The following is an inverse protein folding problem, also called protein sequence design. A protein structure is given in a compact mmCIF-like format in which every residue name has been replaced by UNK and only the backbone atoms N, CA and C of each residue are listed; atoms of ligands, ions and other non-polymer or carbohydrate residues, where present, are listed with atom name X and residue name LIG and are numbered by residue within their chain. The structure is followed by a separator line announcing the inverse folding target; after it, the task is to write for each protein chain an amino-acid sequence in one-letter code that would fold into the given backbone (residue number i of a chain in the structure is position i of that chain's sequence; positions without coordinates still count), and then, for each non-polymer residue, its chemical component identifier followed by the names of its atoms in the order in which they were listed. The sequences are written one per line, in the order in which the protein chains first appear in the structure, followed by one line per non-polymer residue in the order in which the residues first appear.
data_IF_291366036328
#
_entry.id   IF_291366036328
#
_cell.length_a   1.000
_cell.length_b   1.000
_cell.length_c   1.000
_cell.angle_alpha   90.00
_cell.angle_beta   90.00
_cell.angle_gamma   90.00
#
_symmetry.space_group_name_H-M   'P 1'
#
loop_
_entity.id
_entity.type
_entity.pdbx_description
1 polymer ?
#
# COMPACT_ATOMS: atom_id res chain seq x y z
N UNK A 1 -27.45 6.38 -16.00
CA UNK A 1 -27.17 7.22 -14.39
C UNK A 1 -26.61 8.89 -14.77
N UNK A 2 -27.03 9.10 -13.83
CA UNK A 2 -26.25 10.72 -14.11
C UNK A 2 -24.83 10.83 -13.97
N UNK A 3 -24.15 11.93 -14.59
CA UNK A 3 -23.08 12.26 -15.21
C UNK A 3 -21.71 12.07 -13.23
N UNK A 4 -22.86 12.69 -12.34
CA UNK A 4 -22.65 12.51 -10.87
C UNK A 4 -22.32 11.31 -10.53
N UNK A 5 -23.65 10.51 -10.30
CA UNK A 5 -23.64 9.08 -9.76
C UNK A 5 -22.86 8.01 -10.67
N UNK A 6 -22.69 8.33 -11.97
CA UNK A 6 -21.42 7.73 -12.48
C UNK A 6 -19.70 8.16 -11.43
N UNK A 7 -19.43 9.70 -11.46
CA UNK A 7 -18.21 9.51 -11.03
C UNK A 7 -18.26 9.06 -9.75
N UNK A 8 -19.51 9.19 -8.41
CA UNK A 8 -19.15 8.66 -7.76
C UNK A 8 -19.48 7.37 -7.79
N UNK A 9 -19.80 6.25 -8.45
CA UNK A 9 -19.69 5.18 -8.44
C UNK A 9 -18.25 4.81 -8.54
N UNK A 10 -17.58 4.96 -9.39
CA UNK A 10 -16.03 5.06 -10.37
C UNK A 10 -15.33 5.23 -8.77
N UNK A 11 -15.60 6.14 -8.11
CA UNK A 11 -14.78 6.74 -7.35
C UNK A 11 -14.90 5.93 -5.80
N UNK A 12 -15.92 5.31 -5.50
CA UNK A 12 -15.93 4.07 -4.64
C UNK A 12 -15.62 3.09 -5.10
N UNK A 13 -15.73 2.40 -6.23
CA UNK A 13 -14.75 1.48 -6.91
C UNK A 13 -13.37 1.41 -6.96
N UNK A 14 -12.79 2.00 -7.23
CA UNK A 14 -11.07 2.55 -7.18
C UNK A 14 -10.85 2.22 -5.53
N UNK A 15 -11.89 3.15 -4.79
CA UNK A 15 -11.48 2.80 -2.87
C UNK A 15 -11.40 1.54 -2.80
N UNK A 16 -12.31 0.57 -2.92
CA UNK A 16 -12.86 -0.63 -2.24
C UNK A 16 -11.65 -1.15 -3.17
N UNK A 17 -10.73 -1.19 -4.22
CA UNK A 17 -9.62 -1.88 -4.78
C UNK A 17 -8.61 -1.53 -4.36
N UNK A 18 -8.22 -0.29 -3.93
CA UNK A 18 -7.20 0.15 -2.87
C UNK A 18 -7.11 0.03 -1.74
N UNK A 19 -8.42 -0.29 -1.22
CA UNK A 19 -8.09 -1.14 0.35
C UNK A 19 -8.13 -1.89 0.78
N UNK A 20 -8.74 -3.22 -0.39
CA UNK A 20 -8.43 -4.46 -0.42
C UNK A 20 -7.03 -4.79 -0.87
N UNK A 21 -6.26 -3.80 -2.25
CA UNK A 21 -4.65 -3.86 -2.03
C UNK A 21 -4.22 -3.79 -0.57
N UNK A 22 -4.50 -2.77 -0.01
CA UNK A 22 -3.74 -2.48 1.42
C UNK A 22 -3.99 -3.16 2.72
N UNK A 23 -5.08 -3.38 2.54
CA UNK A 23 -5.88 -4.88 3.34
C UNK A 23 -4.59 -6.29 3.35
N UNK A 24 -4.45 -6.93 1.84
CA UNK A 24 -3.35 -7.44 1.37
C UNK A 24 -2.09 -7.27 1.95
N UNK A 25 -1.22 -6.30 1.69
CA UNK A 25 0.16 -5.76 1.54
C UNK A 25 0.07 -5.62 3.43
N UNK A 26 -0.92 -5.27 4.29
CA UNK A 26 -0.65 -4.84 5.84
C UNK A 26 -0.91 -6.46 6.27
N UNK A 27 -1.32 -7.47 5.83
CA UNK A 27 -1.30 -8.65 6.25
C UNK A 27 0.01 -9.49 7.31
N UNK A 28 -0.04 -9.90 8.21
CA UNK A 28 0.86 -10.65 8.60
C UNK A 28 0.84 -11.76 7.87
N UNK A 29 0.17 -12.56 7.58
CA UNK A 29 0.56 -13.48 6.80
C UNK A 29 -0.15 -13.38 5.17
N UNK A 30 0.33 -13.93 4.30
CA UNK A 30 0.43 -13.82 2.87
C UNK A 30 0.57 -15.45 2.44
N UNK A 31 -0.48 -15.70 1.38
CA UNK A 31 -0.33 -16.92 0.27
C UNK A 31 0.09 -16.63 -0.81
N UNK A 32 0.47 -17.80 -1.79
CA UNK A 32 1.01 -17.51 -3.01
C UNK A 32 0.01 -16.66 -3.75
N UNK A 33 -1.11 -17.28 -3.62
CA UNK A 33 -2.47 -16.40 -4.08
C UNK A 33 -2.84 -14.85 -4.18
N UNK A 34 -2.58 -14.76 -2.90
CA UNK A 34 -2.72 -13.24 -2.22
C UNK A 34 -1.50 -12.44 -3.04
N UNK A 35 -0.68 -12.59 -3.84
CA UNK A 35 0.08 -11.80 -4.68
C UNK A 35 -0.79 -12.03 -6.13
N UNK A 36 -1.43 -12.59 -6.35
CA UNK A 36 -2.09 -12.30 -7.76
C UNK A 36 -3.72 -11.47 -7.69
N UNK A 37 -3.95 -11.75 -6.65
CA UNK A 37 -5.31 -11.12 -5.30
C UNK A 37 -5.07 -9.71 -5.83
N UNK A 38 -3.85 -9.20 -4.91
CA UNK A 38 -2.97 -7.97 -4.37
C UNK A 38 -2.72 -7.35 -5.87
N UNK A 39 -2.33 -7.85 -7.18
CA UNK A 39 -2.03 -7.35 -8.14
C UNK A 39 -3.25 -7.15 -9.32
N UNK A 40 -3.99 -7.72 -9.37
CA UNK A 40 -5.13 -7.68 -9.79
C UNK A 40 -6.13 -6.31 -9.16
N UNK A 41 -6.15 -6.19 -7.63
CA UNK A 41 -6.65 -5.41 -7.17
C UNK A 41 -6.18 -3.95 -7.54
N UNK A 42 -4.84 -3.74 -7.66
CA UNK A 42 -3.44 -2.93 -7.73
C UNK A 42 -4.01 -2.22 -8.60
N UNK A 43 -3.71 -3.13 -9.84
CA UNK A 43 -4.37 -2.65 -11.69
C UNK A 43 -5.50 -2.19 -11.65
N UNK A 44 -6.64 -2.57 -10.88
CA UNK A 44 -7.84 -1.59 -11.13
C UNK A 44 -7.76 -0.94 -10.51
N UNK A 45 -7.45 -0.34 -9.01
CA UNK A 45 -7.06 0.90 -9.18
C UNK A 45 -6.36 1.61 -9.82
N UNK A 46 -4.86 1.28 -10.44
CA UNK A 46 -4.18 2.18 -10.84
C UNK A 46 -5.34 2.44 -12.30
N UNK A 47 -5.68 1.73 -12.86
CA UNK A 47 -6.96 2.37 -13.87
C UNK A 47 -7.75 3.60 -14.06
N UNK A 48 -8.44 2.95 -12.54
CA UNK A 48 -10.02 3.60 -12.26
C UNK A 48 -9.13 4.94 -12.00
N UNK A 49 -7.88 5.49 -11.31
CA UNK A 49 -7.41 6.28 -10.78
C UNK A 49 -7.14 7.48 -12.35
N UNK A 50 -6.31 6.71 -12.94
CA UNK A 50 -5.96 7.45 -14.38
C UNK A 50 -7.35 7.84 -15.69
N UNK A 51 -8.60 7.21 -15.36
CA UNK A 51 -9.96 7.52 -15.41
C UNK A 51 -10.33 8.64 -15.01
N UNK A 52 -10.73 8.89 -13.51
CA UNK A 52 -10.86 9.72 -12.53
C UNK A 52 -10.05 10.58 -12.86
N UNK A 53 -8.87 10.59 -12.84
CA UNK A 53 -7.36 11.87 -12.34
C UNK A 53 -6.75 11.98 -13.39
N UNK A 54 -6.97 11.71 -14.51
CA UNK A 54 -6.36 11.96 -16.05
C UNK A 54 -4.81 12.83 -16.13
N UNK A 55 -4.79 13.88 -15.14
CA UNK A 55 -3.84 14.41 -15.04
C UNK A 55 -2.54 14.33 -14.03
N UNK A 56 -2.95 13.37 -13.44
CA UNK A 56 -2.25 12.57 -12.03
C UNK A 56 -0.96 12.01 -12.42
N UNK A 57 0.20 11.94 -11.75
CA UNK A 57 1.11 11.06 -12.74
C UNK A 57 1.26 10.15 -11.46
N UNK A 58 1.71 8.79 -11.73
CA UNK A 58 2.12 8.36 -10.66
C UNK A 58 3.47 8.92 -9.98
N UNK A 59 3.27 8.60 -8.50
CA UNK A 59 4.55 8.68 -7.96
C UNK A 59 5.65 7.55 -7.53
N UNK A 60 6.11 8.11 -6.98
CA UNK A 60 7.30 6.56 -6.39
C UNK A 60 6.59 5.32 -6.01
N UNK A 61 6.13 5.90 -4.75
CA UNK A 61 5.46 4.68 -3.95
C UNK A 61 4.62 4.02 -4.52
N UNK A 62 3.72 4.17 -6.01
CA UNK A 62 2.82 3.69 -6.88
C UNK A 62 4.17 2.83 -7.53
N UNK A 63 4.97 3.05 -8.03
CA UNK A 63 6.03 2.12 -8.54
C UNK A 63 6.49 0.99 -7.83
N UNK A 64 6.89 1.49 -6.42
CA UNK A 64 7.09 0.82 -5.62
C UNK A 64 6.30 -0.62 -5.00
N UNK A 65 4.49 0.05 -4.86
CA UNK A 65 3.72 -0.84 -4.85
C UNK A 65 3.41 -1.94 -5.99
N UNK A 66 3.92 -1.94 -7.29
CA UNK A 66 3.70 -2.77 -8.05
C UNK A 66 4.97 -4.03 -8.03
N UNK A 67 5.93 -3.65 -7.26
CA UNK A 67 7.02 -4.52 -6.37
C UNK A 67 6.26 -5.72 -5.98
N UNK A 68 5.16 -5.07 -4.66
CA UNK A 68 4.71 -5.54 -3.46
C UNK A 68 4.13 -7.35 -4.04
N UNK A 69 3.77 -7.79 -4.83
CA UNK A 69 3.66 -9.26 -5.32
C UNK A 69 4.64 -10.22 -5.48
N UNK A 70 5.89 -9.39 -6.09
CA UNK A 70 7.08 -10.22 -6.30
C UNK A 70 7.34 -10.48 -4.32
N UNK A 71 7.60 -9.55 -3.90
CA UNK A 71 8.28 -9.15 -2.20
C UNK A 71 7.25 -10.28 -1.80
N UNK A 72 6.52 -10.47 -2.02
CA UNK A 72 5.56 -11.44 -1.56
C UNK A 72 5.78 -12.49 -1.23
N UNK A 73 5.84 -13.18 -2.93
CA UNK A 73 6.76 -14.50 -2.94
C UNK A 73 7.62 -14.77 -2.54
N UNK A 74 8.63 -13.86 -2.75
CA UNK A 74 9.83 -14.06 -2.24
C UNK A 74 10.53 -13.72 -0.53
N UNK A 75 9.81 -13.08 0.48
CA UNK A 75 10.16 -12.59 1.52
C UNK A 75 8.95 -13.02 2.74
N UNK A 76 7.66 -13.18 2.10
CA UNK A 76 6.54 -13.05 2.28
C UNK A 76 6.16 -11.86 2.91
N UNK A 77 5.11 -11.96 3.86
CA UNK A 77 4.64 -10.62 4.31
C UNK A 77 5.52 -9.34 4.69
N UNK A 78 4.67 -7.91 4.19
CA UNK A 78 6.03 -7.09 3.93
C UNK A 78 5.70 -6.04 5.37
N UNK A 79 4.92 -6.95 6.71
CA UNK A 79 4.82 -6.05 8.11
C UNK A 79 6.15 -6.33 8.45
N UNK A 80 6.75 -8.43 8.32
CA UNK A 80 7.76 -8.56 8.86
C UNK A 80 9.29 -8.31 8.33
N UNK A 81 9.02 -7.76 7.38
CA UNK A 81 10.35 -6.85 6.99
C UNK A 81 10.55 -4.87 7.04
N UNK A 82 8.75 -4.79 7.60
CA UNK A 82 8.85 -3.45 7.53
C UNK A 82 9.79 -2.21 8.79
N UNK A 83 9.85 -1.53 8.64
CA UNK A 83 10.57 -0.72 9.20
C UNK A 83 10.13 0.26 10.65
N UNK A 84 8.92 -0.40 10.83
CA UNK A 84 8.22 -0.14 12.10
C UNK A 84 9.26 -0.67 13.40
N UNK A 85 9.76 -1.59 13.37
CA UNK A 85 10.75 -1.86 14.56
C UNK A 85 11.70 -1.34 14.62
N UNK A 86 12.19 -0.20 13.45
CA UNK A 86 13.43 0.83 14.18
C UNK A 86 12.46 1.80 14.27
N UNK A 87 12.00 2.50 13.48
CA UNK A 87 10.72 3.67 14.09
C UNK A 87 10.53 3.47 15.56
N UNK A 88 9.73 2.77 16.23
CA UNK A 88 10.00 2.46 17.65
C UNK A 88 10.98 1.87 18.22
N UNK A 89 12.25 1.69 17.93
CA UNK A 89 13.49 1.82 18.81
C UNK A 89 14.27 3.09 18.77
N UNK A 90 13.86 4.23 17.42
CA UNK A 90 13.83 5.21 18.04
C UNK A 90 13.44 6.33 18.66
N UNK A 91 12.06 5.85 18.87
CA UNK A 91 10.97 6.62 20.28
C UNK A 91 12.06 5.60 21.48
N UNK A 92 12.36 4.91 21.49
CA UNK A 92 12.89 4.55 22.75
C UNK A 92 13.97 5.07 23.14
N UNK A 93 14.85 5.16 22.15
CA UNK A 93 16.18 6.16 22.21
C UNK A 93 16.05 7.00 22.73
N UNK A 94 15.08 8.10 21.69
CA UNK A 94 15.23 9.40 22.13
C UNK A 94 14.85 9.64 23.51
N UNK A 95 13.62 8.73 24.35
CA UNK A 95 13.43 8.99 25.71
C UNK A 95 14.39 9.10 26.67
N UNK A 96 16.01 7.95 26.12
CA UNK A 96 17.07 8.05 27.20
C UNK A 96 18.19 9.06 27.22
N UNK A 97 17.78 10.25 28.65
CA UNK A 97 18.44 11.37 28.51
C UNK A 97 19.60 10.73 28.62
N UNK A 98 20.69 11.29 27.29
CA UNK A 98 21.77 10.98 27.25
C UNK A 98 22.66 12.05 27.88
N UNK A 99 22.10 13.25 28.24
CA UNK A 99 22.56 14.65 29.11
C UNK A 99 24.15 15.10 27.94
N UNK A 100 24.35 14.33 26.71
CA UNK A 100 25.67 14.70 25.71
C UNK A 100 26.74 14.35 26.41
N UNK A 101 26.19 12.90 27.06
CA UNK A 101 27.75 11.99 27.83
C UNK A 101 27.31 10.99 26.66
N UNK A 102 28.39 11.31 25.60
CA UNK A 102 28.90 10.51 25.22
C UNK A 102 29.88 10.05 25.15
#
# INVERSE_FOLDING_TARGET
MGQSEELAYELTKKTCHLISAINIATSWTVLMDDSTVFAEHWKKFCFSNQYLFSKQQSRPNHHFSDDIPELFKRWGPEQASATWGYEFLIGVFAKISTNNKI
#
